data_IF_497858213640
#
_entry.id   IF_497858213640
#
_cell.length_a   1.000
_cell.length_b   1.000
_cell.length_c   1.000
_cell.angle_alpha   90.00
_cell.angle_beta   90.00
_cell.angle_gamma   90.00
#
_symmetry.space_group_name_H-M   'P 1'
#
loop_
_entity.id
_entity.type
_entity.pdbx_description
1 polymer ?
#
# COMPACT_ATOMS: atom_id res chain seq x y z
N UNK A 1 -22.28 -50.11 -6.69
CA UNK A 1 -22.20 -51.16 -8.24
C UNK A 1 -20.39 -51.43 -8.75
N UNK A 2 -19.17 -50.49 -8.28
CA UNK A 2 -18.40 -50.66 -8.95
C UNK A 2 -17.62 -52.16 -8.35
N UNK A 3 -17.83 -52.22 -6.99
CA UNK A 3 -17.08 -53.21 -6.29
C UNK A 3 -17.38 -55.09 -6.93
N UNK A 4 -18.45 -55.07 -7.09
CA UNK A 4 -19.21 -56.15 -8.08
C UNK A 4 -18.70 -56.41 -9.37
N UNK A 5 -18.79 -55.01 -9.88
CA UNK A 5 -17.52 -55.65 -11.00
C UNK A 5 -15.92 -55.50 -11.46
N UNK A 6 -15.60 -55.16 -10.39
CA UNK A 6 -14.42 -55.44 -9.84
C UNK A 6 -13.88 -56.93 -9.44
N UNK A 7 -14.72 -57.24 -8.49
CA UNK A 7 -14.92 -58.86 -7.84
C UNK A 7 -14.99 -59.42 -9.28
N UNK A 8 -16.04 -59.21 -9.99
CA UNK A 8 -16.26 -60.62 -11.55
C UNK A 8 -15.02 -60.29 -12.12
N UNK A 9 -14.33 -59.16 -12.50
CA UNK A 9 -12.97 -59.06 -13.15
C UNK A 9 -11.81 -60.04 -12.22
N UNK A 10 -11.97 -60.25 -10.91
CA UNK A 10 -10.68 -60.70 -10.64
C UNK A 10 -11.05 -62.37 -9.93
N UNK A 11 -12.31 -62.70 -10.94
CA UNK A 11 -12.78 -64.42 -10.21
C UNK A 11 -11.29 -64.73 -11.90
N UNK A 12 -10.74 -65.49 -10.77
CA UNK A 12 -10.01 -66.76 -11.73
C UNK A 12 -10.73 -68.11 -12.16
N UNK A 13 -11.03 -67.73 -13.45
CA UNK A 13 -12.27 -69.79 -14.14
C UNK A 13 -11.35 -70.18 -13.57
N UNK A 14 -11.71 -70.85 -12.44
CA UNK A 14 -11.57 -71.99 -12.33
C UNK A 14 -11.92 -73.35 -12.88
N UNK A 15 -13.48 -73.23 -13.52
CA UNK A 15 -14.18 -74.28 -14.14
C UNK A 15 -13.59 -74.45 -15.57
N UNK A 16 -13.11 -74.00 -16.32
CA UNK A 16 -11.79 -74.64 -17.53
C UNK A 16 -10.91 -75.58 -17.02
N UNK A 17 -10.71 -75.04 -15.95
CA UNK A 17 -9.25 -76.13 -15.48
C UNK A 17 -10.17 -77.22 -15.05
N UNK A 18 -11.13 -77.30 -14.32
CA UNK A 18 -11.43 -78.28 -13.58
C UNK A 18 -11.70 -79.17 -14.86
N UNK A 19 -12.23 -78.60 -16.24
CA UNK A 19 -12.94 -79.65 -17.23
C UNK A 19 -12.02 -79.84 -18.07
N UNK A 20 -11.13 -79.59 -18.16
CA UNK A 20 -9.89 -79.81 -18.80
C UNK A 20 -9.39 -81.13 -18.17
N UNK A 21 -8.69 -80.81 -16.56
CA UNK A 21 -8.12 -82.73 -15.72
C UNK A 21 -9.36 -83.70 -15.66
N UNK A 22 -11.02 -83.00 -15.70
CA UNK A 22 -12.04 -84.44 -15.93
C UNK A 22 -11.35 -84.82 -17.11
N UNK A 23 -11.30 -84.14 -18.47
CA UNK A 23 -10.81 -84.93 -19.59
C UNK A 23 -9.48 -85.18 -19.86
N UNK A 24 -8.65 -85.01 -19.01
CA UNK A 24 -7.38 -85.62 -19.02
C UNK A 24 -7.52 -86.94 -18.53
N UNK A 25 -8.07 -87.03 -17.19
CA UNK A 25 -8.54 -88.40 -16.72
C UNK A 25 -9.31 -89.25 -17.71
N UNK A 26 -10.56 -89.18 -18.02
CA UNK A 26 -11.31 -89.59 -19.25
C UNK A 26 -10.35 -89.72 -20.39
N UNK A 27 -9.33 -89.38 -20.97
CA UNK A 27 -8.64 -89.79 -21.30
C UNK A 27 -7.49 -90.73 -21.41
N UNK A 28 -6.80 -91.00 -20.10
CA UNK A 28 -5.86 -91.40 -19.29
C UNK A 28 -7.10 -93.39 -19.15
N UNK A 29 -8.28 -92.74 -19.03
CA UNK A 29 -9.10 -94.49 -18.70
C UNK A 29 -9.30 -94.92 -19.84
N UNK A 30 -8.82 -94.61 -21.12
CA UNK A 30 -8.96 -94.56 -23.21
C UNK A 30 -10.49 -94.32 -22.95
N UNK A 31 -11.27 -93.65 -22.32
CA UNK A 31 -12.78 -92.99 -22.61
C UNK A 31 -12.69 -92.28 -23.65
N UNK A 32 -11.69 -91.38 -24.15
CA UNK A 32 -11.70 -90.25 -25.39
C UNK A 32 -10.68 -90.67 -26.16
N UNK A 33 -11.19 -89.78 -27.06
CA UNK A 33 -10.21 -90.06 -28.56
C UNK A 33 -9.26 -88.84 -28.61
N UNK A 34 -8.29 -88.57 -29.26
CA UNK A 34 -7.30 -88.07 -29.45
C UNK A 34 -7.41 -86.49 -29.60
N UNK A 35 -8.17 -86.55 -30.99
CA UNK A 35 -8.93 -85.57 -31.47
C UNK A 35 -9.67 -84.29 -30.13
N UNK A 36 -10.68 -85.20 -29.57
CA UNK A 36 -11.14 -84.30 -28.76
C UNK A 36 -10.32 -83.81 -27.34
N UNK A 37 -9.25 -84.64 -27.34
CA UNK A 37 -8.18 -84.00 -26.39
C UNK A 37 -7.24 -82.41 -26.87
N UNK A 38 -7.24 -82.89 -27.79
CA UNK A 38 -6.78 -81.69 -28.81
C UNK A 38 -7.59 -80.73 -29.03
N UNK A 39 -9.11 -80.77 -29.09
CA UNK A 39 -9.66 -79.70 -28.89
C UNK A 39 -9.98 -79.14 -27.53
N UNK A 40 -9.68 -79.70 -26.08
CA UNK A 40 -9.70 -79.40 -25.29
C UNK A 40 -8.43 -78.28 -24.67
N UNK A 41 -6.86 -78.95 -25.14
CA UNK A 41 -6.33 -78.31 -25.04
C UNK A 41 -5.84 -76.79 -25.76
N UNK A 42 -6.77 -76.64 -27.03
CA UNK A 42 -6.61 -75.34 -28.17
C UNK A 42 -7.73 -74.90 -26.83
N UNK A 43 -8.74 -75.18 -26.23
CA UNK A 43 -9.60 -74.61 -25.51
C UNK A 43 -9.29 -74.10 -24.63
N UNK A 44 -8.27 -74.30 -23.77
CA UNK A 44 -6.95 -74.52 -22.73
C UNK A 44 -6.34 -73.20 -22.77
N UNK A 45 -5.94 -73.50 -24.11
CA UNK A 45 -4.73 -71.95 -24.73
C UNK A 45 -4.83 -70.93 -24.87
N UNK A 46 -6.47 -70.94 -25.43
CA UNK A 46 -7.25 -69.70 -25.33
C UNK A 46 -7.43 -68.77 -24.32
N UNK A 47 -7.80 -69.79 -23.31
CA UNK A 47 -8.11 -68.88 -21.58
C UNK A 47 -7.11 -68.41 -21.30
N UNK A 48 -6.10 -69.27 -21.12
CA UNK A 48 -4.48 -68.95 -21.00
C UNK A 48 -4.20 -67.45 -21.38
N UNK A 49 -4.25 -67.63 -22.99
CA UNK A 49 -3.69 -66.12 -23.62
C UNK A 49 -4.81 -65.09 -23.10
N UNK A 50 -6.03 -65.22 -22.78
CA UNK A 50 -6.86 -64.75 -22.50
C UNK A 50 -6.40 -63.69 -21.21
N UNK A 51 -6.14 -64.74 -20.22
CA UNK A 51 -5.66 -63.96 -18.83
C UNK A 51 -4.70 -63.65 -18.72
N UNK A 52 -3.47 -63.74 -19.68
CA UNK A 52 -2.08 -63.14 -20.19
C UNK A 52 -2.41 -61.64 -20.64
N UNK A 53 -3.52 -61.57 -21.33
CA UNK A 53 -3.50 -60.81 -22.28
C UNK A 53 -4.30 -59.40 -20.96
N UNK A 54 -5.31 -60.12 -19.95
CA UNK A 54 -5.64 -59.38 -19.25
C UNK A 54 -5.01 -58.77 -18.14
N UNK A 55 -3.81 -59.48 -17.79
CA UNK A 55 -3.00 -59.08 -16.90
C UNK A 55 -2.26 -58.37 -17.30
N UNK A 56 -1.22 -58.53 -18.54
CA UNK A 56 -0.49 -57.40 -19.08
C UNK A 56 -1.09 -56.13 -19.23
N UNK A 57 -2.93 -55.72 -19.38
CA UNK A 57 -3.36 -54.64 -19.50
C UNK A 57 -3.96 -54.08 -18.49
N UNK A 58 -4.01 -54.64 -17.22
CA UNK A 58 -4.62 -54.62 -16.55
C UNK A 58 -3.11 -53.83 -15.31
N UNK A 59 -1.58 -54.42 -16.03
CA UNK A 59 -0.67 -53.75 -15.38
C UNK A 59 -0.27 -52.08 -15.98
N UNK A 60 -0.39 -52.23 -17.79
CA UNK A 60 -0.47 -50.89 -18.05
C UNK A 60 -1.19 -50.15 -17.61
N UNK A 61 -2.74 -50.37 -17.66
CA UNK A 61 -3.62 -49.65 -16.59
C UNK A 61 -3.56 -49.00 -15.58
N UNK A 62 -2.81 -49.92 -14.35
CA UNK A 62 -2.35 -49.73 -13.07
C UNK A 62 -1.40 -48.56 -13.46
N UNK A 63 0.09 -48.72 -14.09
CA UNK A 63 0.97 -47.27 -14.75
C UNK A 63 0.39 -46.38 -15.40
N UNK A 64 -0.55 -46.09 -15.92
CA UNK A 64 -0.97 -45.21 -16.55
C UNK A 64 -1.74 -44.26 -14.97
N UNK A 65 -2.43 -45.24 -14.46
CA UNK A 65 -3.45 -44.40 -13.11
C UNK A 65 -2.11 -43.88 -12.13
N UNK A 66 -1.27 -44.52 -11.81
CA UNK A 66 -0.08 -44.33 -11.05
C UNK A 66 0.30 -43.00 -11.67
N UNK A 67 0.84 -42.86 -12.65
CA UNK A 67 1.63 -41.80 -13.45
C UNK A 67 0.27 -40.39 -13.16
N UNK A 68 -1.15 -40.61 -13.55
CA UNK A 68 -1.51 -40.06 -13.45
C UNK A 68 -2.43 -39.49 -11.92
N UNK A 69 -1.98 -39.89 -11.12
CA UNK A 69 -1.73 -39.44 -9.72
C UNK A 69 -1.16 -38.67 -9.53
N UNK A 70 0.76 -38.91 -9.90
CA UNK A 70 1.40 -38.29 -9.63
C UNK A 70 1.42 -36.85 -10.49
N UNK A 71 0.71 -36.79 -11.34
CA UNK A 71 0.51 -35.13 -12.49
C UNK A 71 -0.69 -34.79 -11.40
N UNK A 72 -1.81 -35.13 -10.93
CA UNK A 72 -2.36 -34.58 -10.03
C UNK A 72 -1.83 -33.81 -9.00
N UNK A 73 -1.35 -34.79 -7.72
CA UNK A 73 -0.48 -34.40 -6.91
C UNK A 73 0.21 -32.96 -7.28
N UNK A 74 1.46 -33.02 -8.62
CA UNK A 74 1.89 -32.24 -8.83
C UNK A 74 1.03 -30.57 -9.24
N UNK A 75 0.37 -30.74 -9.79
CA UNK A 75 -1.02 -29.98 -9.90
C UNK A 75 -1.64 -29.50 -8.84
N UNK A 76 -2.39 -30.01 -8.14
CA UNK A 76 -2.45 -29.20 -6.66
C UNK A 76 -1.53 -28.69 -6.27
N UNK A 77 0.01 -29.10 -6.12
CA UNK A 77 1.25 -28.55 -5.15
C UNK A 77 1.32 -27.31 -6.17
N UNK A 78 1.52 -27.37 -6.76
CA UNK A 78 1.44 -25.78 -8.26
C UNK A 78 0.26 -24.54 -7.92
N UNK A 79 -0.92 -25.61 -7.72
CA UNK A 79 -2.08 -24.61 -7.26
C UNK A 79 -2.25 -23.97 -5.88
N UNK A 80 -1.61 -24.78 -4.83
CA UNK A 80 -1.51 -24.44 -3.62
C UNK A 80 -0.36 -23.17 -3.50
N UNK A 81 0.59 -23.35 -4.01
CA UNK A 81 1.64 -22.31 -4.23
C UNK A 81 1.04 -20.90 -5.12
N UNK A 82 0.33 -21.35 -6.26
CA UNK A 82 -0.31 -20.02 -6.45
C UNK A 82 -1.32 -19.16 -5.83
N UNK A 83 -2.38 -20.20 -4.63
CA UNK A 83 -3.10 -19.56 -4.01
C UNK A 83 -2.64 -18.76 -3.29
N UNK A 84 -1.29 -19.09 -2.47
CA UNK A 84 -0.63 -18.69 -1.46
C UNK A 84 0.21 -17.30 -1.97
N UNK A 85 0.64 -17.23 -3.16
CA UNK A 85 1.31 -16.13 -4.04
C UNK A 85 0.45 -14.87 -4.04
N UNK A 86 -1.06 -15.26 -4.58
CA UNK A 86 -2.18 -14.58 -4.58
C UNK A 86 -2.72 -14.08 -3.55
N UNK A 87 -2.87 -15.08 -2.37
CA UNK A 87 -2.75 -14.18 -0.78
C UNK A 87 -2.07 -13.12 -0.23
N UNK A 88 -1.09 -13.56 -0.76
CA UNK A 88 0.21 -12.51 -0.52
C UNK A 88 0.28 -11.06 -1.32
N UNK A 89 0.09 -11.09 -2.63
CA UNK A 89 -0.58 -9.81 -3.33
C UNK A 89 -1.82 -9.11 -3.06
N UNK A 90 -2.80 -9.99 -2.41
CA UNK A 90 -3.96 -9.43 -1.74
C UNK A 90 -3.69 -8.59 -0.48
N UNK A 91 -2.73 -8.84 0.53
CA UNK A 91 -2.56 -8.50 1.62
C UNK A 91 -1.65 -7.25 1.38
N UNK A 92 -0.74 -6.96 0.44
CA UNK A 92 -0.01 -6.06 -0.07
C UNK A 92 -1.04 -5.03 -1.00
N UNK A 93 -1.58 -5.51 -2.07
CA UNK A 93 -2.84 -4.46 -1.97
C UNK A 93 -3.62 -3.70 -0.94
N UNK A 94 -4.40 -4.61 -0.38
CA UNK A 94 -5.20 -3.98 0.87
C UNK A 94 -4.54 -3.01 1.83
N UNK A 95 -2.81 -3.40 1.78
CA UNK A 95 -2.52 -2.25 2.78
C UNK A 95 -1.81 -0.84 1.79
N UNK A 96 -1.50 -0.98 0.49
CA UNK A 96 -1.40 0.30 -0.42
C UNK A 96 -2.92 1.28 -0.28
N UNK A 97 -3.88 0.36 -0.56
CA UNK A 97 -5.40 0.57 -0.84
C UNK A 97 -5.34 1.44 0.18
N UNK A 98 -5.17 1.01 1.85
CA UNK A 98 -5.20 1.48 3.12
C UNK A 98 -4.42 3.20 3.06
N UNK A 99 -3.28 2.88 2.68
CA UNK A 99 -2.10 4.09 2.66
C UNK A 99 -2.68 5.30 1.42
N UNK A 100 -3.40 4.72 0.78
CA UNK A 100 -4.19 5.66 -0.18
C UNK A 100 -5.35 6.60 0.15
N UNK A 101 -6.03 5.14 0.84
CA UNK A 101 -7.11 5.87 1.80
C UNK A 101 -6.40 6.98 2.83
N UNK A 102 -5.69 6.65 3.59
CA UNK A 102 -5.07 8.05 4.87
C UNK A 102 -4.45 9.23 3.99
N UNK A 103 -3.81 8.77 2.58
CA UNK A 103 -3.11 10.50 1.95
C UNK A 103 -4.52 11.19 1.30
N UNK A 104 -5.61 10.05 1.28
CA UNK A 104 -6.68 10.96 0.30
C UNK A 104 -7.70 11.61 1.83
N UNK A 105 -7.53 11.04 2.79
CA UNK A 105 -8.09 11.97 3.96
C UNK A 105 -7.40 12.98 4.50
N UNK A 106 -6.22 13.16 4.67
CA UNK A 106 -5.01 13.88 4.94
C UNK A 106 -5.07 15.40 3.76
N UNK A 107 -5.41 14.53 2.44
CA UNK A 107 -6.01 15.30 1.01
C UNK A 107 -7.28 16.50 1.26
N UNK A 108 -8.06 15.66 1.91
CA UNK A 108 -9.37 16.20 2.41
C UNK A 108 -9.30 16.89 2.87
N UNK A 109 -8.71 16.95 4.48
CA UNK A 109 -8.23 17.84 5.35
C UNK A 109 -7.70 19.02 4.94
N UNK A 110 -6.73 18.97 4.06
CA UNK A 110 -5.83 20.18 3.73
C UNK A 110 -6.69 21.03 2.35
N UNK A 111 -7.74 20.13 1.26
CA UNK A 111 -8.53 20.88 0.68
C UNK A 111 -9.90 21.40 1.60
N UNK A 112 -10.30 21.01 1.86
CA UNK A 112 -11.69 21.34 2.92
C UNK A 112 -11.79 23.06 3.88
N UNK A 113 -10.22 23.30 3.48
CA UNK A 113 -9.74 24.57 4.30
C UNK A 113 -9.74 25.17 3.39
N UNK A 114 -10.10 24.76 2.00
CA UNK A 114 -9.53 26.64 0.88
C UNK A 114 -8.30 27.81 1.34
N UNK A 115 -7.46 26.34 1.44
CA UNK A 115 -6.10 27.06 1.77
C UNK A 115 -5.75 27.33 0.16
N UNK A 116 -5.03 28.63 -0.06
CA UNK A 116 -4.56 29.08 -1.04
C UNK A 116 -3.43 28.40 -1.76
N UNK A 117 -3.35 28.39 -2.45
CA UNK A 117 -2.00 27.22 -2.92
C UNK A 117 -0.92 27.77 -2.87
N UNK A 118 0.16 26.94 -2.29
CA UNK A 118 1.00 27.42 -1.73
C UNK A 118 2.05 28.58 -2.40
N UNK A 119 1.79 28.06 -3.80
CA UNK A 119 2.93 29.55 -4.44
C UNK A 119 2.15 30.83 -4.40
N UNK A 120 0.45 30.84 -4.36
CA UNK A 120 -0.04 32.29 -4.19
C UNK A 120 -0.06 32.72 -2.65
N UNK A 121 0.50 31.95 -1.64
CA UNK A 121 1.05 31.90 -0.15
C UNK A 121 2.04 32.62 -0.44
N UNK A 122 3.32 31.77 -1.07
CA UNK A 122 4.25 32.86 -1.20
C UNK A 122 4.37 34.07 -1.82
N UNK A 123 3.53 34.13 -2.72
CA UNK A 123 3.40 35.80 -3.68
C UNK A 123 3.06 36.83 -2.42
N UNK A 124 2.25 36.56 -1.93
CA UNK A 124 1.15 36.98 -0.90
C UNK A 124 2.34 37.73 0.11
N UNK A 125 3.00 36.43 0.96
CA UNK A 125 4.28 37.01 1.80
C UNK A 125 5.13 37.76 0.93
N UNK A 126 5.95 37.70 -0.07
CA UNK A 126 6.68 38.60 -0.37
C UNK A 126 6.38 39.92 -1.04
N UNK A 127 4.72 40.24 -1.35
CA UNK A 127 4.14 41.58 -1.54
C UNK A 127 4.15 42.44 -0.10
N UNK A 128 3.49 41.32 0.89
CA UNK A 128 3.69 41.71 2.37
C UNK A 128 4.88 42.15 3.18
N UNK A 129 5.98 41.68 2.96
CA UNK A 129 7.59 41.84 2.97
C UNK A 129 7.74 43.07 2.02
N UNK A 130 7.79 43.33 1.27
CA UNK A 130 8.22 44.50 0.30
C UNK A 130 7.19 46.01 0.49
N UNK A 131 5.86 45.31 0.99
CA UNK A 131 5.48 46.74 1.65
C UNK A 131 5.91 47.30 2.82
N UNK A 132 6.10 45.91 3.68
CA UNK A 132 6.82 46.38 5.28
C UNK A 132 7.94 47.27 5.19
N UNK A 133 8.91 46.68 4.16
CA UNK A 133 10.39 47.56 3.73
C UNK A 133 9.76 49.45 3.34
N UNK A 134 8.26 49.42 2.26
CA UNK A 134 8.68 50.40 1.74
C UNK A 134 7.94 51.51 3.52
N UNK A 135 7.20 51.07 4.07
CA UNK A 135 6.59 51.34 5.01
C UNK A 135 7.28 51.74 6.50
N UNK A 136 8.75 50.65 6.23
CA UNK A 136 9.71 50.71 7.34
C UNK A 136 10.80 52.23 6.92
N UNK A 137 11.12 52.52 5.42
CA UNK A 137 11.71 53.44 5.05
C UNK A 137 11.41 54.89 4.80
N UNK A 138 9.99 54.78 4.92
CA UNK A 138 8.60 55.66 4.56
C UNK A 138 9.24 56.10 6.43
N UNK A 139 9.11 55.35 7.78
CA UNK A 139 9.18 55.97 8.62
C UNK A 139 10.63 56.29 9.17
N UNK A 140 11.28 56.18 8.17
CA UNK A 140 12.81 56.65 8.47
C UNK A 140 13.22 57.82 7.74
N UNK A 141 12.46 57.99 6.64
CA UNK A 141 12.18 59.35 6.52
C UNK A 141 11.85 61.01 7.29
N UNK A 142 10.48 60.11 7.50
CA UNK A 142 9.43 60.92 8.78
C UNK A 142 10.46 61.12 9.71
N UNK A 143 11.09 60.26 10.04
CA UNK A 143 11.86 60.48 11.70
C UNK A 143 13.03 61.30 11.64
N UNK A 144 13.84 61.45 10.31
CA UNK A 144 14.92 62.34 10.07
C UNK A 144 13.86 63.65 9.55
N UNK A 145 12.80 63.66 8.64
CA UNK A 145 12.44 65.15 8.62
C UNK A 145 11.95 65.50 10.09
N UNK A 146 11.80 64.58 10.99
CA UNK A 146 10.98 65.31 12.54
C UNK A 146 12.32 65.89 13.12
N UNK A 147 13.60 65.22 13.08
CA UNK A 147 14.56 65.68 13.56
C UNK A 147 15.12 66.75 13.01
N UNK A 148 15.29 67.36 11.87
CA UNK A 148 15.56 68.45 10.34
C UNK A 148 14.69 69.61 10.93
N UNK A 149 13.03 69.62 11.22
CA UNK A 149 12.36 70.20 11.50
C UNK A 149 12.56 70.41 13.10
N UNK A 150 12.89 69.69 14.18
CA UNK A 150 12.95 70.28 15.63
C UNK A 150 14.59 70.93 15.83
N UNK A 151 15.27 70.10 14.88
CA UNK A 151 16.90 71.62 14.58
C UNK A 151 16.53 72.67 14.52
N UNK A 152 15.53 72.98 13.40
CA UNK A 152 15.36 74.19 12.56
C UNK A 152 14.45 74.73 13.86
N UNK A 153 13.49 74.52 14.43
CA UNK A 153 12.94 75.18 15.61
C UNK A 153 13.60 75.67 16.87
N UNK A 154 14.82 74.41 16.92
CA UNK A 154 15.82 74.84 17.96
C UNK A 154 16.49 76.49 17.78
N UNK A 155 16.93 75.70 16.43
CA UNK A 155 17.74 77.70 15.67
C UNK A 155 16.55 78.95 15.90
N UNK A 156 15.59 78.49 14.97
CA UNK A 156 14.28 79.45 15.43
C UNK A 156 14.84 79.87 16.98
N UNK A 157 14.41 79.08 17.98
CA UNK A 157 14.14 79.74 19.22
C UNK A 157 15.22 80.48 19.71
N UNK A 158 16.51 79.97 19.35
CA UNK A 158 17.89 80.99 19.59
C UNK A 158 17.96 82.31 18.58
N UNK A 159 17.73 81.84 17.50
CA UNK A 159 17.19 83.31 16.77
C UNK A 159 16.57 83.99 17.27
N UNK A 160 15.20 83.64 18.16
CA UNK A 160 14.27 84.48 19.01
C UNK A 160 14.49 85.23 20.40
N UNK A 161 15.47 83.93 21.10
CA UNK A 161 16.56 84.81 22.02
C UNK A 161 17.31 85.68 22.03
N UNK A 162 18.50 85.42 20.88
CA UNK A 162 19.06 86.39 20.39
C UNK A 162 18.64 88.04 20.18
N UNK A 163 17.43 87.65 19.76
CA UNK A 163 16.70 89.25 19.02
C UNK A 163 15.97 89.94 20.27
N UNK A 164 15.70 89.15 20.86
CA UNK A 164 15.12 89.48 22.46
C UNK A 164 16.29 90.19 23.50
N UNK A 165 17.29 89.59 23.21
CA UNK A 165 19.01 90.26 23.66
C UNK A 165 19.33 91.26 22.97
N UNK A 166 18.93 91.50 21.56
CA UNK A 166 19.34 92.36 20.47
C UNK A 166 18.12 93.86 20.95
N UNK A 167 16.95 93.63 21.34
CA UNK A 167 15.50 94.26 21.43
C UNK A 167 15.73 94.93 22.65
N UNK A 168 16.53 94.51 23.40
CA UNK A 168 16.45 95.02 25.40
C UNK A 168 18.32 94.52 25.39
N UNK A 169 19.03 95.78 24.50
CA UNK A 169 20.04 96.00 25.13
C UNK A 169 20.26 96.82 26.48
N UNK A 170 20.38 96.12 27.67
CA UNK A 170 21.04 96.59 29.47
C UNK A 170 19.82 95.77 30.18
N UNK A 171 19.80 95.22 30.45
CA UNK A 171 19.55 94.81 32.02
C UNK A 171 20.13 93.43 32.17
N UNK A 172 21.49 93.04 32.79
CA UNK A 172 21.72 91.95 33.95
C UNK A 172 22.64 92.85 35.17
N UNK A 173 22.76 92.43 36.18
CA UNK A 173 22.02 91.55 37.09
C UNK A 173 21.34 91.72 38.00
N UNK A 174 21.05 90.59 38.18
CA UNK A 174 21.13 90.44 40.10
C UNK A 174 19.56 90.27 41.01
N UNK A 175 19.17 89.19 41.42
CA UNK A 175 17.97 89.18 42.34
C UNK A 175 17.13 89.69 43.05
N UNK A 176 15.82 89.22 43.24
CA UNK A 176 15.33 88.89 43.92
C UNK A 176 14.17 88.05 43.63
N UNK A 177 14.46 86.74 44.20
CA UNK A 177 13.17 85.98 45.61
C UNK A 177 11.82 86.53 44.80
N UNK A 178 10.96 85.88 44.45
CA UNK A 178 9.86 84.98 45.68
C UNK A 178 8.72 83.96 45.11
N UNK A 179 8.70 83.00 45.48
CA UNK A 179 7.33 82.18 45.60
C UNK A 179 7.17 81.24 44.55
N UNK A 180 7.48 80.00 44.63
CA UNK A 180 6.78 79.01 45.36
C UNK A 180 5.42 78.94 44.86
N UNK A 181 5.02 77.62 44.54
CA UNK A 181 3.95 76.59 44.00
C UNK A 181 4.21 75.87 42.87
N UNK A 182 4.03 74.52 43.27
CA UNK A 182 3.34 73.41 42.64
C UNK A 182 1.86 73.28 41.31
N UNK A 183 1.82 72.42 40.85
CA UNK A 183 2.13 70.97 40.77
C UNK A 183 2.05 70.71 39.46
N UNK A 184 2.64 68.95 39.19
CA UNK A 184 2.20 67.72 38.35
C UNK A 184 0.74 67.88 38.52
N UNK A 185 0.17 67.46 37.02
CA UNK A 185 -0.48 66.38 36.67
C UNK A 185 -0.23 66.39 35.21
N UNK A 186 0.14 65.00 34.52
CA UNK A 186 0.04 64.63 33.38
C UNK A 186 -1.54 63.26 33.69
N UNK A 187 -2.48 63.34 32.46
CA UNK A 187 -2.51 62.38 32.31
C UNK A 187 -4.06 63.22 31.07
N UNK A 188 -4.10 62.84 29.56
CA UNK A 188 -5.04 62.75 29.09
C UNK A 188 -5.04 61.46 28.57
N UNK A 189 -6.08 60.71 28.40
CA UNK A 189 -6.44 59.32 27.82
C UNK A 189 -7.05 60.04 26.51
N UNK A 190 -6.54 58.89 25.89
CA UNK A 190 -6.91 58.96 24.14
C UNK A 190 -8.03 58.67 24.03
N UNK A 191 -9.31 58.72 23.26
CA UNK A 191 -10.42 57.97 22.66
C UNK A 191 -10.08 57.34 21.50
#
# INVERSE_FOLDING_TARGET
>A
MDDTLIKKRLIVEERPLRRFISKCHEFQNNELDIDDLEVECAAMEAVWTRLQLQSETNENESRVYQKRVEEIEKECEEETKTIEELLKQMEATKEDFHRKEQYDNIAKMITSKDLRSPEEQQQLVTKLNDAIEELQKEKESYTSLWDARNASFEEILKQIQSLKEQIHPTVSPTTADDTNGMQEEGEHPDA
#
